data_IF_928064003149
#
_entry.id   IF_928064003149
#
_cell.length_a   1.000
_cell.length_b   1.000
_cell.length_c   1.000
_cell.angle_alpha   90.00
_cell.angle_beta   90.00
_cell.angle_gamma   90.00
#
_symmetry.space_group_name_H-M   'P 1'
#
loop_
_entity.id
_entity.type
_entity.pdbx_description
1 polymer ?
#
# COMPACT_ATOMS: atom_id res chain seq x y z
N UNK A 1 -3.87 -10.63 -10.56
CA UNK A 1 -3.08 -10.94 -10.56
C UNK A 1 -1.82 -9.82 -9.95
N UNK A 2 -1.00 -10.23 -8.55
CA UNK A 2 -0.22 -8.89 -8.44
C UNK A 2 0.82 -7.79 -9.33
N UNK A 3 0.96 -8.68 -10.47
CA UNK A 3 1.53 -7.81 -11.58
C UNK A 3 0.46 -6.65 -12.16
N UNK A 4 -0.48 -6.88 -11.91
CA UNK A 4 -1.44 -5.34 -12.49
C UNK A 4 -0.85 -4.49 -11.52
N UNK A 5 -1.48 -5.12 -10.26
CA UNK A 5 -1.62 -3.60 -9.03
C UNK A 5 -0.09 -3.39 -8.50
N UNK A 6 0.83 -3.73 -8.62
CA UNK A 6 2.14 -3.06 -8.58
C UNK A 6 2.44 -1.92 -9.42
N UNK A 7 2.12 -1.77 -11.04
CA UNK A 7 1.87 -0.86 -11.60
C UNK A 7 1.40 0.61 -11.29
N UNK A 8 0.19 -0.36 -11.42
CA UNK A 8 -0.99 0.64 -11.09
C UNK A 8 -0.98 1.93 -9.91
N UNK A 9 -0.85 0.94 -8.62
CA UNK A 9 -0.31 1.45 -7.20
C UNK A 9 0.67 2.43 -7.21
N UNK A 10 1.49 2.27 -7.64
CA UNK A 10 3.10 2.96 -8.50
C UNK A 10 2.67 3.97 -8.93
N UNK A 11 1.93 4.29 -9.93
CA UNK A 11 1.69 5.40 -10.70
C UNK A 11 0.78 6.14 -9.95
N UNK A 12 -0.04 5.71 -9.29
CA UNK A 12 -0.87 6.38 -8.26
C UNK A 12 -0.75 7.34 -7.31
N UNK A 13 0.46 6.43 -6.34
CA UNK A 13 1.17 7.02 -5.62
C UNK A 13 2.12 8.12 -5.95
N UNK A 14 3.13 7.37 -6.94
CA UNK A 14 3.35 8.79 -8.01
C UNK A 14 2.96 10.32 -8.14
N UNK A 15 2.10 9.63 -8.90
CA UNK A 15 0.92 11.34 -9.21
C UNK A 15 0.49 11.76 -7.94
N UNK A 16 -0.12 11.54 -6.99
CA UNK A 16 -0.50 12.05 -5.65
C UNK A 16 1.01 12.62 -5.34
N UNK A 17 2.34 12.10 -5.12
CA UNK A 17 3.05 12.81 -4.97
C UNK A 17 3.55 13.94 -5.95
N UNK A 18 3.15 14.50 -6.77
CA UNK A 18 3.31 15.29 -8.01
C UNK A 18 4.56 15.24 -9.18
N UNK A 19 5.16 13.96 -9.21
CA UNK A 19 6.17 13.59 -9.52
C UNK A 19 6.28 13.04 -10.85
N UNK A 20 7.44 13.72 -11.89
CA UNK A 20 7.08 12.29 -13.23
C UNK A 20 8.03 11.06 -12.83
N UNK A 21 7.41 9.98 -13.78
CA UNK A 21 8.43 8.88 -13.92
C UNK A 21 9.78 9.26 -14.25
N UNK A 22 9.93 9.85 -14.98
CA UNK A 22 11.64 10.39 -15.08
C UNK A 22 12.25 10.89 -14.35
N UNK A 23 11.58 12.20 -13.17
CA UNK A 23 12.39 12.35 -12.14
C UNK A 23 12.25 11.40 -11.00
N UNK A 24 11.31 10.79 -10.74
CA UNK A 24 11.40 9.58 -9.78
C UNK A 24 12.71 8.84 -10.05
N UNK A 25 12.64 8.12 -11.11
CA UNK A 25 13.81 7.28 -11.62
C UNK A 25 14.91 7.89 -11.51
N UNK A 26 15.33 8.69 -11.63
CA UNK A 26 16.71 9.65 -11.56
C UNK A 26 17.04 10.16 -10.02
N UNK A 27 16.19 10.18 -9.43
CA UNK A 27 15.89 10.14 -7.86
C UNK A 27 16.43 9.30 -7.36
N UNK A 28 16.11 7.79 -7.73
CA UNK A 28 16.15 6.46 -7.68
C UNK A 28 18.05 5.97 -7.61
N UNK A 29 18.64 6.73 -8.74
CA UNK A 29 19.67 6.39 -8.95
C UNK A 29 19.86 5.42 -10.08
N UNK A 30 18.10 5.33 -10.85
CA UNK A 30 17.82 4.00 -11.75
C UNK A 30 17.89 5.27 -13.38
N UNK A 31 18.00 4.64 -14.26
CA UNK A 31 17.82 5.02 -15.91
C UNK A 31 16.38 5.65 -15.94
N UNK A 32 16.41 6.65 -16.68
CA UNK A 32 14.88 7.44 -17.05
C UNK A 32 14.40 7.05 -17.16
N UNK A 33 13.95 5.56 -17.56
CA UNK A 33 12.96 4.68 -17.94
C UNK A 33 12.50 3.93 -17.32
N UNK A 34 13.08 3.61 -16.09
CA UNK A 34 13.22 2.84 -14.83
C UNK A 34 11.22 2.79 -14.61
N UNK A 35 11.16 3.60 -13.87
CA UNK A 35 9.73 4.06 -13.46
C UNK A 35 8.56 3.46 -14.81
N UNK A 36 8.79 4.02 -15.60
CA UNK A 36 8.15 4.19 -16.45
C UNK A 36 7.69 2.72 -17.21
N UNK A 37 8.72 2.03 -17.12
CA UNK A 37 8.75 0.57 -17.40
C UNK A 37 8.42 -0.58 -16.32
N UNK A 38 7.96 -0.22 -14.68
CA UNK A 38 7.27 -1.09 -14.16
C UNK A 38 6.19 -0.74 -14.44
N UNK A 39 5.36 1.32 -14.05
CA UNK A 39 4.18 1.35 -14.57
C UNK A 39 3.41 0.62 -16.32
N UNK A 40 4.33 0.66 -17.11
CA UNK A 40 3.42 -0.26 -18.67
C UNK A 40 3.73 -1.28 -18.24
N UNK A 41 4.02 -2.35 -17.31
CA UNK A 41 4.03 -3.57 -16.91
C UNK A 41 5.08 -4.33 -17.72
N UNK A 42 6.30 -3.70 -18.32
CA UNK A 42 7.32 -4.44 -19.03
C UNK A 42 8.45 -5.06 -17.64
N UNK A 43 8.53 -4.65 -16.50
CA UNK A 43 8.86 -5.10 -14.95
C UNK A 43 8.47 -4.89 -14.16
N UNK A 44 8.94 -5.85 -12.92
CA UNK A 44 8.66 -5.62 -11.65
C UNK A 44 9.76 -5.28 -10.69
N UNK A 45 9.65 -3.73 -9.87
CA UNK A 45 10.96 -3.57 -9.44
C UNK A 45 11.61 -4.86 -9.00
N UNK A 46 12.56 -5.31 -8.29
CA UNK A 46 13.33 -6.60 -7.43
C UNK A 46 13.23 -5.33 -6.03
N UNK A 47 12.40 -6.60 -5.07
CA UNK A 47 12.37 -6.59 -3.41
C UNK A 47 13.13 -5.02 -2.89
N UNK A 48 14.52 -4.86 -3.29
CA UNK A 48 15.11 -4.30 -2.82
C UNK A 48 14.89 -2.39 -3.45
N UNK A 49 14.96 -2.83 -4.55
CA UNK A 49 14.25 -1.11 -5.20
C UNK A 49 12.78 -1.18 -4.83
N UNK A 50 11.80 -1.97 -4.71
CA UNK A 50 10.67 -1.73 -4.10
C UNK A 50 10.67 -1.05 -2.65
N UNK A 51 11.86 -1.43 -1.86
CA UNK A 51 11.65 -0.94 -0.62
C UNK A 51 12.39 1.15 -0.83
N UNK A 52 13.32 0.73 -1.72
CA UNK A 52 13.04 2.82 -2.49
C UNK A 52 12.41 3.46 -2.85
N UNK A 53 11.63 2.77 -3.46
CA UNK A 53 10.39 3.08 -4.26
C UNK A 53 9.54 3.49 -2.80
N UNK A 54 9.23 2.45 -2.35
CA UNK A 54 8.69 2.95 -0.31
C UNK A 54 8.84 4.41 -0.01
N UNK A 55 9.98 4.13 0.53
CA UNK A 55 10.57 4.87 1.05
C UNK A 55 10.69 6.64 0.60
N UNK A 56 10.66 6.34 -0.98
CA UNK A 56 10.88 7.58 -1.78
C UNK A 56 9.64 8.42 -1.49
N UNK A 57 8.25 7.27 -1.63
CA UNK A 57 6.87 7.87 -2.03
C UNK A 57 6.54 8.19 -0.41
N UNK A 58 7.31 7.72 0.33
CA UNK A 58 6.74 7.89 2.09
C UNK A 58 5.73 7.25 2.27
N UNK A 59 5.85 5.87 2.07
CA UNK A 59 4.97 5.05 2.38
C UNK A 59 5.30 4.03 2.75
N UNK A 60 4.77 3.24 3.89
CA UNK A 60 5.37 1.84 4.33
C UNK A 60 5.04 0.65 2.96
N UNK A 61 5.56 -0.78 3.22
CA UNK A 61 5.20 -1.85 2.12
C UNK A 61 3.90 -1.87 2.49
N UNK A 62 2.80 -2.19 3.82
CA UNK A 62 1.68 -2.47 4.32
C UNK A 62 0.91 -1.30 3.64
N UNK A 63 1.31 0.01 4.08
CA UNK A 63 0.41 0.92 3.25
C UNK A 63 0.14 1.01 1.34
N UNK A 64 1.34 1.00 0.89
CA UNK A 64 1.74 0.18 -0.91
C UNK A 64 0.35 -0.69 -1.24
N UNK A 65 0.32 -1.70 -0.40
CA UNK A 65 -0.85 -2.66 -0.37
C UNK A 65 -1.93 -2.27 -0.23
N UNK A 66 -2.50 -1.21 -0.07
CA UNK A 66 -3.61 -1.19 1.33
C UNK A 66 -4.30 0.03 0.29
N UNK A 67 -5.06 -0.53 -0.25
CA UNK A 67 -5.89 0.78 -1.22
C UNK A 67 -7.68 0.92 -0.88
N UNK A 68 -8.18 -0.26 0.08
CA UNK A 68 -9.17 -0.10 0.76
C UNK A 68 -9.71 0.54 2.05
N UNK A 69 -8.54 1.39 2.16
CA UNK A 69 -8.81 2.01 3.98
C UNK A 69 -8.90 3.21 3.55
N UNK A 70 -10.51 3.51 3.55
CA UNK A 70 -10.90 4.63 3.62
C UNK A 70 -10.76 5.54 5.52
N UNK A 71 -10.28 5.02 6.42
CA UNK A 71 -10.24 5.65 7.10
C UNK A 71 -9.12 4.91 8.40
N UNK A 72 -8.28 5.49 7.51
CA UNK A 72 -6.41 4.95 7.63
C UNK A 72 -5.83 4.97 9.30
N UNK A 73 -6.14 6.24 9.70
CA UNK A 73 -5.84 6.58 11.00
C UNK A 73 -6.33 5.80 12.40
N UNK A 74 -7.83 5.74 11.87
CA UNK A 74 -8.83 4.69 12.74
C UNK A 74 -8.85 3.26 12.96
N UNK A 75 -8.62 2.51 11.54
CA UNK A 75 -8.65 1.62 11.45
C UNK A 75 -7.18 1.10 12.20
N UNK A 76 -6.04 1.63 11.89
CA UNK A 76 -4.50 1.58 12.25
C UNK A 76 -4.80 1.58 14.00
N UNK A 77 -5.29 2.56 14.51
CA UNK A 77 -5.51 2.21 16.35
C UNK A 77 -6.54 1.31 16.29
N UNK A 78 -7.40 0.85 15.77
CA UNK A 78 -8.08 -0.53 16.01
C UNK A 78 -7.74 -2.04 15.78
N UNK A 79 -6.90 -1.69 14.48
CA UNK A 79 -5.72 -3.23 14.82
C UNK A 79 -4.82 -3.16 15.75
N UNK A 80 -4.24 -2.06 16.40
CA UNK A 80 -3.21 -1.48 17.50
C UNK A 80 -4.39 -2.18 18.79
N UNK A 81 -5.15 -1.61 19.39
CA UNK A 81 -5.88 -2.30 19.96
C UNK A 81 -6.57 -4.12 20.07
N UNK A 82 -7.07 -4.15 19.02
CA UNK A 82 -7.23 -5.67 18.37
C UNK A 82 -5.96 -6.78 18.80
N UNK A 83 -5.02 -5.87 18.32
CA UNK A 83 -4.07 -6.88 18.62
C UNK A 83 -3.46 -7.62 20.26
N UNK A 84 -3.60 -6.48 21.15
CA UNK A 84 -3.35 -6.72 22.44
C UNK A 84 -4.95 -8.09 23.11
N UNK A 85 -5.83 -8.46 22.32
CA UNK A 85 -6.63 -8.94 22.87
C UNK A 85 -6.50 -10.54 22.48
N UNK A 86 -7.29 -11.14 23.83
CA UNK A 86 -7.19 -12.82 23.61
C UNK A 86 -7.71 -13.41 22.58
N UNK A 87 -7.50 -14.47 22.29
CA UNK A 87 -8.65 -15.16 21.26
C UNK A 87 -10.11 -15.06 21.84
N UNK A 88 -10.38 -14.98 22.81
CA UNK A 88 -12.26 -15.45 23.16
C UNK A 88 -12.57 -13.78 22.74
N UNK A 89 -11.94 -12.63 23.60
CA UNK A 89 -12.51 -11.31 23.28
C UNK A 89 -12.27 -10.98 21.67
N UNK A 90 -10.77 -11.08 21.34
CA UNK A 90 -11.41 -10.94 19.45
C UNK A 90 -12.58 -11.46 19.02
N UNK A 91 -12.90 -12.77 19.35
CA UNK A 91 -14.41 -13.05 18.92
C UNK A 91 -15.33 -12.83 19.21
N UNK A 92 -15.48 -12.29 20.31
CA UNK A 92 -16.64 -11.69 20.77
C UNK A 92 -16.46 -9.92 19.68
N UNK A 93 -15.41 -9.45 19.83
CA UNK A 93 -15.72 -7.90 18.81
C UNK A 93 -15.82 -8.78 17.43
N UNK A 94 -15.21 -9.20 16.95
CA UNK A 94 -15.55 -10.14 15.17
C UNK A 94 -17.57 -10.00 15.46
N UNK A 95 -18.02 -10.88 16.16
CA UNK A 95 -19.04 -10.68 16.11
C UNK A 95 -19.84 -9.77 15.99
N UNK A 96 -19.49 -8.72 17.03
CA UNK A 96 -20.53 -7.42 16.96
C UNK A 96 -20.31 -6.85 15.29
N UNK A 97 -18.82 -6.72 14.92
CA UNK A 97 -18.88 -5.88 13.75
C UNK A 97 -19.65 -6.67 12.63
N UNK A 98 -19.75 -8.32 12.36
CA UNK A 98 -20.47 -8.98 11.42
C UNK A 98 -22.17 -8.36 11.95
N UNK A 99 -22.14 -8.26 13.13
CA UNK A 99 -23.78 -8.24 13.20
C UNK A 99 -24.04 -6.62 12.64
N UNK A 100 -23.59 -5.70 13.16
CA UNK A 100 -23.21 -4.48 12.21
C UNK A 100 -23.52 -4.30 11.01
N UNK A 101 -22.78 -5.05 10.67
CA UNK A 101 -22.20 -5.16 8.54
C UNK A 101 -23.71 -5.92 8.28
N UNK A 102 -24.04 -7.18 9.04
CA UNK A 102 -25.82 -7.68 8.33
C UNK A 102 -26.80 -6.96 8.35
N UNK A 103 -26.75 -5.72 9.10
CA UNK A 103 -27.77 -5.01 9.09
C UNK A 103 -27.92 -3.69 8.37
N UNK A 104 -27.20 -3.61 7.59
CA UNK A 104 -27.03 -2.94 6.05
C UNK A 104 -27.40 -3.58 4.73
#
# INVERSE_FOLDING_TARGET
>A
MYEEFVPERLAKLRLQKGVSARDMSLSLGQANNYINNIENKKSLPAMQSFFYICEYLGVTPKEFFDEENLYPETLQEFIAEAKKLDSKSMTYILGIMKELNSKK
#
